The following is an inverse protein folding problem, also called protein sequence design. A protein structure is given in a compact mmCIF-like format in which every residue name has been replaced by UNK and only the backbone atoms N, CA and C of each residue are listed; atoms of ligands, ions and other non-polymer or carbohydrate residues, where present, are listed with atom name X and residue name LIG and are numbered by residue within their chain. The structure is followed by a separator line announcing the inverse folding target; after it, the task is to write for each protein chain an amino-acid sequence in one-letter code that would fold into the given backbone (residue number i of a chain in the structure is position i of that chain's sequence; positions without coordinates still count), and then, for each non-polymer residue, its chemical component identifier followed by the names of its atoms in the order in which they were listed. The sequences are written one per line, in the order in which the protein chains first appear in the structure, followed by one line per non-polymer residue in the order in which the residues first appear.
data_IF_764073188414
#
_entry.id   IF_764073188414
#
_cell.length_a   1.000
_cell.length_b   1.000
_cell.length_c   1.000
_cell.angle_alpha   90.00
_cell.angle_beta   90.00
_cell.angle_gamma   90.00
#
_symmetry.space_group_name_H-M   'P 1'
#
loop_
_entity.id
_entity.type
_entity.pdbx_description
1 polymer ?
#
# COMPACT_ATOMS: atom_id res chain seq x y z
N UNK A 1 -13.81 -3.40 -11.78
CA UNK A 1 -13.83 -3.67 -10.26
C UNK A 1 -13.99 -1.99 -9.72
N UNK A 2 -14.63 -2.18 -8.50
CA UNK A 2 -14.75 -0.90 -7.71
C UNK A 2 -13.85 -0.84 -6.47
N UNK A 3 -13.99 0.35 -6.05
CA UNK A 3 -13.49 0.91 -4.83
C UNK A 3 -12.64 0.00 -3.60
N UNK A 4 -14.10 -0.50 -3.60
CA UNK A 4 -14.27 -1.74 -2.20
C UNK A 4 -13.77 -2.63 -2.67
N UNK A 5 -13.59 -3.13 -3.44
CA UNK A 5 -12.70 -4.38 -3.92
C UNK A 5 -11.67 -4.75 -3.90
N UNK A 6 -10.42 -3.19 -4.35
CA UNK A 6 -9.05 -2.92 -4.04
C UNK A 6 -9.17 -3.05 -2.25
N UNK A 7 -9.86 -2.22 -1.79
CA UNK A 7 -10.10 -2.09 -0.20
C UNK A 7 -9.89 -3.68 0.23
N UNK A 8 -10.80 -4.40 -0.30
CA UNK A 8 -10.71 -5.40 0.46
C UNK A 8 -9.53 -6.51 -0.13
N UNK A 9 -9.11 -6.11 -1.35
CA UNK A 9 -7.50 -6.52 -1.53
C UNK A 9 -6.77 -6.60 -0.73
N UNK A 10 -6.59 -5.08 0.00
CA UNK A 10 -5.93 -4.63 0.96
C UNK A 10 -5.69 -5.28 2.16
N UNK A 11 -6.84 -5.57 2.49
CA UNK A 11 -7.07 -5.68 3.81
C UNK A 11 -6.70 -7.22 3.74
N UNK A 12 -6.99 -7.68 2.55
CA UNK A 12 -6.84 -9.64 2.69
C UNK A 12 -5.03 -9.51 2.65
N UNK A 13 -4.33 -8.91 2.09
CA UNK A 13 -3.22 -8.36 2.10
C UNK A 13 -2.46 -8.17 3.46
N UNK A 14 -3.17 -7.52 4.62
CA UNK A 14 -2.78 -7.09 5.49
C UNK A 14 -2.36 -8.29 6.57
N UNK A 15 -3.96 -9.35 6.17
CA UNK A 15 -3.46 -10.57 6.85
C UNK A 15 -2.50 -11.47 6.92
N UNK A 16 -2.19 -11.34 5.52
CA UNK A 16 -0.24 -11.76 5.67
C UNK A 16 0.28 -11.77 6.55
N UNK A 17 0.65 -10.64 7.48
CA UNK A 17 1.58 -10.09 8.43
C UNK A 17 1.06 -10.26 9.09
N UNK A 18 -0.18 -11.55 9.70
CA UNK A 18 -0.47 -11.57 11.07
C UNK A 18 0.98 -12.45 11.58
N UNK A 19 0.94 -12.48 12.74
CA UNK A 19 1.77 -12.64 13.85
C UNK A 19 2.99 -12.38 13.73
N UNK A 20 3.94 -11.67 12.40
CA UNK A 20 5.31 -11.35 12.11
C UNK A 20 4.99 -10.39 12.39
N UNK A 21 4.24 -9.38 12.67
CA UNK A 21 4.42 -7.93 12.66
C UNK A 21 3.63 -6.86 14.21
N UNK A 22 3.86 -7.41 14.90
CA UNK A 22 3.71 -7.07 16.10
C UNK A 22 4.43 -6.86 16.93
N UNK A 23 4.56 -5.37 17.67
CA UNK A 23 3.34 -4.72 18.56
C UNK A 23 2.68 -4.03 16.71
N UNK A 24 3.10 -3.70 15.62
CA UNK A 24 2.82 -2.98 14.55
C UNK A 24 1.38 -3.49 13.77
N UNK A 25 0.97 -2.79 13.26
CA UNK A 25 -0.46 -2.97 13.41
C UNK A 25 -0.70 -3.74 11.47
N UNK A 26 -1.66 -4.93 11.27
CA UNK A 26 -1.34 -5.10 10.02
C UNK A 26 -1.71 -4.69 8.80
N UNK A 27 -1.01 -4.03 7.76
CA UNK A 27 -0.95 -3.43 6.92
C UNK A 27 -1.21 -3.84 5.40
N UNK A 28 -2.16 -3.79 4.50
CA UNK A 28 -1.97 -4.16 3.31
C UNK A 28 -1.99 -2.80 1.88
N UNK A 29 -1.70 -2.96 0.94
CA UNK A 29 -1.25 -2.03 0.23
C UNK A 29 -1.81 -2.33 -1.13
N UNK A 30 -2.93 -1.86 -1.79
CA UNK A 30 -2.72 -1.94 -3.36
C UNK A 30 -2.66 -0.53 -4.27
N UNK A 31 -1.67 -0.73 -5.44
CA UNK A 31 -1.93 0.33 -5.95
C UNK A 31 -2.68 0.23 -7.40
N UNK A 32 -3.47 0.81 -7.93
CA UNK A 32 -4.62 0.62 -9.09
C UNK A 32 -4.20 2.40 -9.90
N UNK A 33 -4.28 1.31 -11.42
CA UNK A 33 -3.88 2.54 -12.56
C UNK A 33 -4.92 2.10 -13.68
N UNK A 34 -5.90 2.88 -14.22
CA UNK A 34 -6.64 2.00 -14.99
C UNK A 34 -7.59 1.11 -14.89
N UNK A 35 -8.12 0.69 -13.26
CA UNK A 35 -8.69 -0.05 -12.91
C UNK A 35 -8.24 -1.26 -12.60
N UNK A 36 -6.71 -1.46 -13.00
CA UNK A 36 -6.14 -2.86 -12.65
C UNK A 36 -4.83 -2.47 -11.94
N UNK A 37 -4.50 -3.77 -10.77
CA UNK A 37 -3.94 -3.64 -9.89
C UNK A 37 -2.06 -4.01 -10.55
N UNK A 38 -1.60 -2.73 -10.26
CA UNK A 38 -0.24 -2.75 -10.37
C UNK A 38 0.72 -2.85 -9.90
N UNK A 39 0.63 -3.00 -8.29
CA UNK A 39 1.67 -3.16 -7.54
C UNK A 39 1.02 -3.71 -5.88
N UNK A 40 1.40 -4.43 -5.29
CA UNK A 40 0.66 -4.91 -3.82
C UNK A 40 1.70 -5.10 -3.04
N UNK A 41 1.34 -5.36 -1.86
CA UNK A 41 2.13 -5.24 -0.80
C UNK A 41 1.76 -5.18 0.72
N UNK A 42 2.46 -5.75 1.55
CA UNK A 42 1.78 -5.82 2.96
C UNK A 42 3.26 -5.85 4.19
N UNK A 43 2.88 -5.18 4.97
CA UNK A 43 4.26 -5.17 6.13
C UNK A 43 4.15 -7.00 6.80
N UNK A 44 5.13 -6.88 6.33
CA UNK A 44 5.59 -8.48 6.19
C UNK A 44 6.47 -8.98 7.62
N UNK A 45 7.19 -8.15 8.31
CA UNK A 45 7.26 -8.23 9.54
C UNK A 45 8.07 -6.94 10.46
N UNK A 46 7.71 -6.99 11.72
CA UNK A 46 8.22 -6.31 11.97
C UNK A 46 9.72 -5.65 11.87
N UNK A 47 10.18 -3.85 11.96
CA UNK A 47 11.27 -3.44 11.56
C UNK A 47 11.79 -3.94 9.90
N UNK A 48 10.63 -4.12 8.82
CA UNK A 48 10.68 -4.20 7.85
C UNK A 48 10.22 -3.13 7.39
N UNK A 49 10.25 -3.37 6.00
CA UNK A 49 9.44 -2.13 4.97
C UNK A 49 8.09 -2.40 5.01
N UNK A 50 7.31 -1.13 5.10
CA UNK A 50 6.12 -0.83 5.22
C UNK A 50 5.44 -1.30 3.86
N UNK A 51 3.97 -1.82 3.80
CA UNK A 51 3.19 -2.29 3.25
C UNK A 51 3.05 -1.41 1.84
N UNK A 52 3.31 0.15 1.88
CA UNK A 52 3.44 0.76 0.62
C UNK A 52 4.61 0.70 0.15
N UNK A 53 5.20 1.08 0.92
CA UNK A 53 6.89 0.38 -0.04
C UNK A 53 6.92 -0.81 -0.51
N UNK A 54 6.59 -1.97 0.39
CA UNK A 54 6.28 -3.38 -0.59
C UNK A 54 5.83 -3.16 -2.00
N UNK A 55 4.76 -2.14 -2.05
CA UNK A 55 3.62 -2.19 -3.07
C UNK A 55 4.78 -1.96 -4.23
N UNK A 56 4.83 -0.53 -3.89
CA UNK A 56 5.82 0.11 -4.76
C UNK A 56 7.03 -1.15 -5.18
N UNK A 57 7.66 -1.48 -4.23
CA UNK A 57 8.78 -2.68 -4.94
C UNK A 57 7.91 -3.68 -6.17
N UNK A 58 6.85 -4.37 -5.32
CA UNK A 58 6.50 -4.99 -6.34
C UNK A 58 5.81 -4.90 -7.78
N UNK A 59 5.21 -3.29 -8.27
CA UNK A 59 5.15 -2.57 -9.08
C UNK A 59 6.32 -2.91 -9.85
N UNK A 60 7.65 -2.08 -9.33
CA UNK A 60 8.73 -2.16 -10.06
C UNK A 60 9.26 -3.38 -10.55
N UNK A 61 8.98 -4.45 -9.76
CA UNK A 61 9.71 -5.69 -10.06
C UNK A 61 8.55 -6.29 -11.36
N UNK A 62 7.52 -6.13 -11.24
CA UNK A 62 6.42 -6.65 -12.13
C UNK A 62 7.01 -5.73 -13.75
N UNK A 63 7.17 -4.34 -13.76
CA UNK A 63 7.25 -3.50 -14.99
C UNK A 63 8.54 -2.86 -15.25
N UNK A 64 9.24 -3.05 -14.33
CA UNK A 64 10.49 -2.24 -14.42
C UNK A 64 10.39 -0.81 -13.79
N UNK A 65 11.56 -0.64 -13.58
CA UNK A 65 11.72 0.99 -12.39
C UNK A 65 10.61 1.88 -13.68
N UNK A 66 11.26 2.22 -14.70
CA UNK A 66 10.90 3.07 -15.05
C UNK A 66 9.64 3.67 -15.77
N UNK A 67 9.13 2.54 -15.95
CA UNK A 67 7.82 1.91 -16.29
C UNK A 67 6.86 1.72 -15.03
N UNK A 68 7.49 2.14 -13.64
CA UNK A 68 6.54 1.34 -12.61
C UNK A 68 6.07 3.29 -12.10
N UNK A 69 6.87 3.78 -12.49
CA UNK A 69 7.28 5.17 -12.35
C UNK A 69 6.16 5.99 -12.85
N UNK A 70 6.05 5.81 -14.06
CA UNK A 70 4.60 6.17 -14.88
C UNK A 70 3.90 5.74 -14.57
N UNK A 71 3.45 4.67 -14.42
CA UNK A 71 2.38 3.92 -13.71
C UNK A 71 1.53 4.46 -12.44
N UNK A 72 2.87 4.49 -11.35
CA UNK A 72 2.26 4.40 -10.05
C UNK A 72 1.91 6.48 -9.98
N UNK A 73 2.65 7.29 -11.11
CA UNK A 73 1.94 8.75 -11.19
C UNK A 73 0.95 8.16 -11.69
N UNK A 74 0.03 9.24 -10.34
CA UNK A 74 -1.77 9.27 -11.42
C UNK A 74 -2.56 8.10 -10.83
N UNK A 75 -2.10 6.93 -10.01
CA UNK A 75 -2.22 5.98 -9.86
C UNK A 75 -3.34 6.12 -8.38
N UNK A 76 -3.97 5.04 -8.07
CA UNK A 76 -5.28 5.30 -6.93
C UNK A 76 -4.44 4.15 -5.91
N UNK A 77 -4.34 4.40 -4.89
CA UNK A 77 -3.63 3.70 -3.40
C UNK A 77 -4.26 3.38 -2.12
N UNK A 78 -4.55 2.01 -2.23
CA UNK A 78 -5.55 1.51 -0.86
C UNK A 78 -5.15 1.07 -0.15
N UNK A 79 -5.32 1.46 1.00
CA UNK A 79 -4.33 0.79 2.35
C UNK A 79 -5.55 0.91 3.44
N UNK A 80 -5.26 -0.39 4.02
CA UNK A 80 -6.35 -0.56 5.42
C UNK A 80 -4.60 0.19 6.47
N UNK A 81 -5.74 0.87 7.32
CA UNK A 81 -4.93 1.50 8.43
C UNK A 81 -5.89 1.64 9.73
N UNK A 82 -5.00 0.98 10.50
CA UNK A 82 -5.69 1.09 12.13
C UNK A 82 -5.84 2.68 12.37
N UNK A 83 -6.68 2.87 12.98
CA UNK A 83 -6.18 4.31 13.48
C UNK A 83 -5.54 4.56 14.18
N UNK A 84 -4.81 3.96 14.94
CA UNK A 84 -3.40 4.23 15.65
C UNK A 84 -2.72 4.41 15.20
N UNK A 85 -2.67 3.86 13.54
CA UNK A 85 -1.64 4.35 12.57
C UNK A 85 -1.77 5.82 12.20
N UNK A 86 -2.60 5.92 12.05
CA UNK A 86 -2.94 7.66 11.58
C UNK A 86 -2.23 8.38 12.51
N UNK A 87 -3.06 8.15 13.81
CA UNK A 87 -2.83 9.07 14.64
C UNK A 87 -1.28 9.40 15.19
N UNK A 88 -0.53 8.39 15.17
CA UNK A 88 1.00 8.36 15.36
C UNK A 88 1.76 8.95 14.07
N UNK A 89 1.23 9.61 13.85
CA UNK A 89 2.17 10.67 12.76
C UNK A 89 1.72 10.41 11.44
N UNK A 90 2.57 11.04 10.14
CA UNK A 90 2.70 10.83 8.86
C UNK A 90 3.99 9.73 8.98
N UNK A 91 3.97 8.57 8.43
CA UNK A 91 4.63 7.52 8.63
C UNK A 91 5.70 7.99 6.90
N UNK A 92 6.65 7.67 7.31
CA UNK A 92 7.55 7.78 5.99
C UNK A 92 7.04 6.96 4.66
N UNK A 93 6.20 6.17 4.91
CA UNK A 93 5.60 5.61 3.64
C UNK A 93 4.35 6.80 2.95
N UNK A 94 3.93 7.46 3.80
CA UNK A 94 3.77 8.55 3.18
C UNK A 94 4.22 9.51 2.43
N UNK A 95 5.07 9.65 2.81
CA UNK A 95 6.23 10.87 1.96
C UNK A 95 6.65 10.23 0.42
N UNK A 96 6.84 8.56 0.61
CA UNK A 96 7.02 8.31 -0.47
C UNK A 96 6.06 8.46 -1.62
N UNK A 97 4.77 7.89 -0.79
CA UNK A 97 3.39 8.04 -2.00
C UNK A 97 3.40 9.66 -2.71
N UNK A 98 3.63 10.58 -1.77
CA UNK A 98 3.56 11.95 -2.39
C UNK A 98 4.61 12.00 -3.21
N UNK A 99 5.11 11.50 -3.08
CA UNK A 99 6.95 11.75 -3.46
C UNK A 99 6.71 11.15 -5.29
N UNK A 100 5.80 9.85 -4.96
CA UNK A 100 5.81 9.03 -6.43
C UNK A 100 4.56 10.02 -6.94
N UNK A 101 3.29 10.70 -6.76
CA UNK A 101 2.57 11.71 -7.45
C UNK A 101 1.39 11.12 -7.25
N UNK A 102 0.81 9.82 -6.64
CA UNK A 102 -0.53 9.21 -6.78
C UNK A 102 -1.84 10.39 -6.68
N UNK A 103 -2.47 9.74 -7.22
CA UNK A 103 -3.92 10.86 -7.67
C UNK A 103 -4.47 10.72 -6.62
N UNK A 104 -5.44 9.33 -5.85
CA UNK A 104 -5.63 9.51 -4.68
C UNK A 104 -5.35 7.86 -3.51
N UNK A 105 -5.22 8.92 -2.15
CA UNK A 105 -4.95 7.94 -0.88
C UNK A 105 -6.51 7.52 -0.76
N UNK A 106 -6.82 5.96 -0.73
CA UNK A 106 -7.77 5.61 0.24
C UNK A 106 -7.52 4.86 1.12
N UNK A 107 -7.93 5.14 2.53
CA UNK A 107 -7.31 4.64 3.72
C UNK A 107 -8.89 4.07 4.85
N UNK A 108 -8.80 2.63 4.76
CA UNK A 108 -9.69 1.92 5.30
C UNK A 108 -9.38 1.37 6.69
N UNK A 109 -10.61 1.29 7.46
CA UNK A 109 -10.07 0.44 8.86
C UNK A 109 -10.54 -0.97 8.54
N UNK A 110 -10.18 -2.36 9.67
CA UNK A 110 -10.94 -3.24 9.33
C UNK A 110 -12.01 -3.14 10.00
#
# INVERSE_FOLDING_TARGET
MKDHDFMARAIELAARGQLKVQPNPMVGCVIVKNNKIIGEGWHKEYGKDHAEINAIKNCKRNFGAKKALKLIAGSNVYVNLEPCSIKNNTPPCSNALIKYQIKKLFCGTL
#
